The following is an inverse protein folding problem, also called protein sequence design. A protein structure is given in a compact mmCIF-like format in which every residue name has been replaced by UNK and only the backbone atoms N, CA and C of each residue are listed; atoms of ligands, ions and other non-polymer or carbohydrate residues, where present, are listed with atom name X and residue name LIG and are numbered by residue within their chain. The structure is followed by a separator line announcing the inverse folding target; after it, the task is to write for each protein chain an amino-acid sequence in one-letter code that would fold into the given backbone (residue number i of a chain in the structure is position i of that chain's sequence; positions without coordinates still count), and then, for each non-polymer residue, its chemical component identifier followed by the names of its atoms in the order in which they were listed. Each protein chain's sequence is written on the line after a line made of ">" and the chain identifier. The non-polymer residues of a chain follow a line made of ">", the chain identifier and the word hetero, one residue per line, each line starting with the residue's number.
data_IF_686290424347
#
_entry.id   IF_686290424347
#
_cell.length_a   1.000
_cell.length_b   1.000
_cell.length_c   1.000
_cell.angle_alpha   90.00
_cell.angle_beta   90.00
_cell.angle_gamma   90.00
#
_symmetry.space_group_name_H-M   'P 1'
#
loop_
_entity.id
_entity.type
_entity.pdbx_description
1 polymer ?
#
# COMPACT_ATOMS: atom_id res chain seq x y z
N UNK A 1 -2.28 -14.17 25.50
CA UNK A 1 -2.37 -13.94 23.89
C UNK A 1 -1.22 -14.70 23.52
N UNK A 2 -1.59 -15.33 21.90
CA UNK A 2 -0.65 -15.47 20.78
C UNK A 2 -0.56 -15.01 19.57
N UNK A 3 0.24 -14.67 18.90
CA UNK A 3 0.50 -14.15 17.82
C UNK A 3 1.13 -15.56 16.91
N UNK A 4 1.33 -15.05 15.50
CA UNK A 4 1.27 -16.14 14.26
C UNK A 4 2.66 -17.04 14.82
N UNK A 5 3.90 -16.07 15.71
CA UNK A 5 4.79 -17.06 16.11
C UNK A 5 4.66 -18.04 17.54
N UNK A 6 3.90 -17.83 17.73
CA UNK A 6 3.25 -18.37 19.39
C UNK A 6 4.26 -17.77 20.20
N UNK A 7 4.80 -16.49 20.32
CA UNK A 7 4.93 -15.73 21.25
C UNK A 7 4.22 -15.27 21.80
N UNK A 8 3.79 -15.03 23.82
CA UNK A 8 2.74 -14.69 24.25
C UNK A 8 2.77 -12.93 23.92
N UNK A 9 2.17 -12.67 23.39
CA UNK A 9 1.33 -11.27 23.29
C UNK A 9 0.97 -10.38 24.29
N UNK A 10 1.04 -8.83 24.65
CA UNK A 10 0.98 -7.77 25.87
C UNK A 10 -0.50 -7.64 24.97
N UNK A 11 -0.31 -7.01 23.86
CA UNK A 11 -1.35 -6.22 22.79
C UNK A 11 -1.30 -6.61 21.50
N UNK A 12 -2.71 -7.11 21.16
CA UNK A 12 -2.92 -7.24 19.24
C UNK A 12 -3.33 -5.52 19.21
N UNK A 13 -2.02 -5.51 17.74
CA UNK A 13 -2.27 -3.98 17.20
C UNK A 13 -2.92 -4.61 16.07
N UNK A 14 -2.70 -5.50 15.22
CA UNK A 14 -3.83 -5.58 14.09
C UNK A 14 -3.15 -6.61 13.30
N UNK A 15 -4.08 -7.20 12.18
CA UNK A 15 -3.93 -8.27 11.51
C UNK A 15 -4.40 -8.23 10.19
N UNK A 16 -4.10 -8.73 9.15
CA UNK A 16 -4.29 -8.89 7.79
C UNK A 16 -4.71 -10.69 7.52
N UNK A 17 -5.77 -10.51 7.40
CA UNK A 17 -6.90 -11.86 6.92
C UNK A 17 -7.47 -12.16 5.92
N UNK A 18 -6.90 -13.58 5.35
CA UNK A 18 -7.38 -14.15 3.94
C UNK A 18 -9.05 -13.86 4.21
N UNK A 19 -9.62 -13.35 3.00
CA UNK A 19 -10.78 -13.35 2.98
C UNK A 19 -11.05 -14.55 1.71
N UNK A 20 -12.11 -14.72 1.26
CA UNK A 20 -13.25 -15.42 0.04
C UNK A 20 -12.75 -14.17 -1.13
N UNK A 21 -12.28 -12.95 -1.03
CA UNK A 21 -12.62 -12.39 -1.78
C UNK A 21 -11.53 -11.36 -1.94
N UNK A 22 -10.49 -11.13 -1.18
CA UNK A 22 -9.14 -10.86 -0.89
C UNK A 22 -8.07 -10.77 0.88
N UNK A 23 -7.74 -9.36 1.11
CA UNK A 23 -7.24 -9.47 2.26
C UNK A 23 -7.95 -8.09 3.03
N UNK A 24 -8.61 -8.80 4.38
CA UNK A 24 -9.14 -7.98 4.90
C UNK A 24 -8.11 -7.25 6.42
N UNK A 25 -7.97 -5.93 6.31
CA UNK A 25 -7.32 -5.54 7.34
C UNK A 25 -7.96 -5.36 8.86
N UNK A 26 -7.81 -5.99 10.09
CA UNK A 26 -8.30 -5.85 11.03
C UNK A 26 -7.72 -5.47 12.18
N UNK A 27 -8.26 -3.98 12.60
CA UNK A 27 -7.13 -3.29 13.62
C UNK A 27 -7.98 -3.82 15.68
N UNK A 28 -7.46 -3.50 16.61
CA UNK A 28 -7.63 -3.39 17.70
C UNK A 28 -8.44 -2.24 17.97
N UNK A 29 -9.78 -3.42 18.39
CA UNK A 29 -11.51 -2.66 18.54
C UNK A 29 -10.87 -0.80 19.50
N UNK A 30 -10.21 -1.25 20.89
CA UNK A 30 -10.17 0.14 21.39
C UNK A 30 -9.01 0.65 20.72
N UNK A 31 -8.13 0.79 19.92
CA UNK A 31 -6.99 1.63 19.31
C UNK A 31 -8.18 2.06 18.21
N UNK A 32 -9.03 1.35 17.81
CA UNK A 32 -9.84 1.52 16.19
C UNK A 32 -10.79 2.82 17.12
N UNK A 33 -11.48 2.89 18.17
CA UNK A 33 -12.37 3.61 18.75
C UNK A 33 -11.52 4.72 19.56
N UNK A 34 -10.10 4.98 20.04
CA UNK A 34 -9.54 6.02 20.14
C UNK A 34 -8.62 7.02 18.51
N UNK A 35 -9.24 6.22 17.41
CA UNK A 35 -8.52 7.05 16.01
C UNK A 35 -8.36 8.59 15.54
N UNK A 36 -7.98 8.85 15.44
CA UNK A 36 -7.58 10.21 15.08
C UNK A 36 -7.20 10.51 13.41
N UNK A 37 -8.66 11.09 12.80
CA UNK A 37 -8.80 11.39 11.47
C UNK A 37 -7.02 11.17 10.61
N UNK A 38 -6.20 12.31 10.97
CA UNK A 38 -5.02 12.73 10.81
C UNK A 38 -4.17 11.35 10.85
N UNK A 39 -3.97 10.25 11.48
CA UNK A 39 -3.39 9.22 12.01
C UNK A 39 -4.36 8.18 10.71
N UNK A 40 -5.46 8.04 10.98
CA UNK A 40 -6.32 7.71 10.05
C UNK A 40 -5.84 7.73 8.67
N UNK A 41 -5.93 8.62 7.61
CA UNK A 41 -5.90 8.91 6.76
C UNK A 41 -4.00 8.83 6.35
N UNK A 42 -3.42 8.79 7.12
CA UNK A 42 -1.66 7.63 7.27
C UNK A 42 -1.53 6.59 7.32
N UNK A 43 -2.51 5.87 7.63
CA UNK A 43 -2.86 4.20 7.68
C UNK A 43 -3.59 3.97 6.39
N UNK A 44 -4.35 4.62 5.96
CA UNK A 44 -5.13 3.58 4.50
C UNK A 44 -4.34 3.44 3.99
N UNK A 45 -3.23 4.49 2.97
CA UNK A 45 -2.16 3.98 1.95
C UNK A 45 -0.92 2.63 2.34
N UNK A 46 -0.94 3.03 3.67
CA UNK A 46 -0.16 1.54 4.21
C UNK A 46 -0.73 0.15 3.65
N UNK A 47 -1.76 0.28 4.78
CA UNK A 47 -2.47 -0.83 4.90
C UNK A 47 -2.83 -0.92 3.65
N UNK A 48 -2.93 -0.36 2.44
CA UNK A 48 -3.46 -1.45 1.07
C UNK A 48 -2.59 -1.83 0.53
N UNK A 49 -0.96 -0.58 0.57
CA UNK A 49 0.07 -1.51 0.29
C UNK A 49 0.52 -2.81 0.66
N UNK A 50 0.06 -3.16 1.92
CA UNK A 50 0.37 -4.42 2.74
C UNK A 50 -0.99 -5.39 1.84
N UNK A 51 -2.17 -4.93 1.83
CA UNK A 51 -2.65 -6.09 1.36
C UNK A 51 -3.30 -6.60 -0.33
N UNK A 52 -2.34 -5.53 -0.90
CA UNK A 52 -1.88 -5.63 -2.12
C UNK A 52 -0.86 -6.85 -2.73
N UNK A 53 0.20 -6.65 -1.18
CA UNK A 53 1.21 -7.54 -1.43
C UNK A 53 1.01 -8.68 -0.96
N UNK A 54 0.10 -8.79 -0.10
CA UNK A 54 -0.52 -9.98 1.06
C UNK A 54 -1.06 -11.25 -0.17
N UNK A 55 -2.06 -10.27 -0.90
CA UNK A 55 -3.22 -10.84 -1.55
C UNK A 55 -2.46 -11.87 -2.73
N UNK A 56 -1.22 -11.63 -3.20
CA UNK A 56 -0.03 -12.06 -4.37
C UNK A 56 0.09 -13.60 -3.52
N UNK A 57 0.31 -13.53 -2.26
CA UNK A 57 0.29 -14.81 -1.21
C UNK A 57 -0.39 -15.54 -0.46
N UNK A 58 -2.01 -14.78 -0.80
CA UNK A 58 -3.22 -15.76 -0.07
C UNK A 58 -3.06 -17.23 -0.10
N UNK A 59 -2.67 -17.76 -1.42
CA UNK A 59 -3.14 -19.28 -1.98
C UNK A 59 -1.58 -20.09 -1.41
N UNK A 60 -0.94 -19.45 -0.49
CA UNK A 60 0.21 -19.84 0.48
C UNK A 60 -0.06 -19.76 1.61
N UNK A 61 -0.65 -19.15 2.27
CA UNK A 61 -1.44 -19.16 3.53
C UNK A 61 -2.45 -19.98 3.72
N UNK A 62 -2.34 -20.98 4.89
CA UNK A 62 -3.48 -22.04 4.80
C UNK A 62 -4.20 -21.49 6.50
N UNK A 63 -3.30 -20.17 7.07
CA UNK A 63 -4.40 -19.84 7.81
C UNK A 63 -5.27 -18.61 7.88
N UNK A 64 -6.49 -18.56 8.48
CA UNK A 64 -6.79 -17.04 8.31
C UNK A 64 -6.03 -15.98 8.56
N UNK A 65 -5.26 -15.64 9.35
CA UNK A 65 -4.34 -14.54 9.11
C UNK A 65 -3.26 -14.99 8.62
N UNK A 66 -2.53 -13.59 8.17
CA UNK A 66 -1.48 -14.36 6.82
C UNK A 66 -0.63 -13.62 7.22
N UNK A 67 -0.41 -12.21 8.29
CA UNK A 67 0.32 -11.30 8.87
C UNK A 67 -0.02 -10.62 9.93
N UNK A 68 0.53 -10.48 11.19
CA UNK A 68 -0.14 -9.87 12.42
C UNK A 68 0.42 -8.90 12.93
N UNK A 69 0.54 -8.12 13.90
CA UNK A 69 1.51 -7.17 15.09
C UNK A 69 0.99 -7.25 15.99
N UNK A 70 1.97 -6.82 16.21
CA UNK A 70 1.57 -7.46 18.58
C UNK A 70 2.62 -6.93 19.18
N UNK A 71 1.93 -6.06 20.29
CA UNK A 71 3.17 -5.31 21.71
C UNK A 71 3.59 -7.22 22.69
N UNK A 72 4.49 -7.57 22.41
CA UNK A 72 5.10 -8.46 23.35
C UNK A 72 5.15 -8.15 24.76
N UNK A 73 5.38 -9.12 25.39
CA UNK A 73 4.82 -9.25 27.13
C UNK A 73 6.31 -8.12 27.96
N UNK A 74 7.53 -8.33 26.78
CA UNK A 74 8.70 -7.54 27.08
C UNK A 74 8.40 -5.97 26.49
N UNK A 75 7.25 -5.70 25.91
CA UNK A 75 6.76 -4.53 25.13
C UNK A 75 7.72 -4.62 23.99
N UNK A 76 8.06 -5.66 23.44
CA UNK A 76 8.49 -5.16 21.86
C UNK A 76 7.57 -5.14 21.21
N UNK A 77 7.74 -4.34 19.72
CA UNK A 77 6.91 -4.47 18.59
C UNK A 77 7.14 -5.94 17.65
N UNK A 78 6.34 -7.15 17.43
CA UNK A 78 6.71 -7.77 16.84
C UNK A 78 5.60 -7.80 15.54
N UNK A 79 6.26 -8.03 14.40
CA UNK A 79 5.40 -8.33 13.24
C UNK A 79 5.84 -9.83 12.59
N UNK A 80 4.80 -10.60 12.44
CA UNK A 80 4.91 -12.04 11.85
C UNK A 80 4.05 -12.04 10.73
N UNK A 81 4.44 -12.84 9.88
CA UNK A 81 4.04 -13.38 8.61
C UNK A 81 3.63 -14.94 9.29
N UNK A 82 2.67 -15.54 8.42
CA UNK A 82 2.02 -17.06 8.02
C UNK A 82 3.36 -17.84 7.85
N UNK A 83 3.79 -18.86 8.90
CA UNK A 83 4.89 -19.71 8.41
C UNK A 83 5.18 -20.21 7.36
N UNK A 84 6.25 -19.97 6.53
CA UNK A 84 6.96 -20.19 5.52
C UNK A 84 6.70 -18.85 4.69
N UNK A 85 5.90 -17.95 4.95
CA UNK A 85 5.57 -16.73 3.66
C UNK A 85 6.82 -16.19 4.17
N UNK A 86 7.71 -15.64 4.74
CA UNK A 86 9.24 -15.18 4.91
C UNK A 86 10.08 -15.47 3.86
N UNK A 87 10.35 -16.82 3.48
CA UNK A 87 11.07 -17.84 2.98
C UNK A 87 10.45 -17.25 1.29
N UNK A 88 9.51 -16.88 0.86
CA UNK A 88 8.79 -16.50 -0.39
C UNK A 88 8.63 -15.74 -1.20
N UNK A 89 8.26 -14.28 0.14
CA UNK A 89 8.31 -12.99 -0.34
C UNK A 89 9.93 -13.07 0.05
N UNK A 90 10.62 -12.04 -0.98
CA UNK A 90 11.94 -12.25 -0.54
C UNK A 90 12.63 -10.03 -1.25
N UNK A 91 13.22 -9.98 -1.26
CA UNK A 91 14.11 -8.64 -1.66
C UNK A 91 13.63 -7.93 -1.49
N UNK A 92 13.23 -6.78 -1.85
CA UNK A 92 12.80 -5.44 -1.75
C UNK A 92 11.68 -5.23 -1.30
N UNK A 93 10.19 -6.25 -1.76
CA UNK A 93 8.88 -6.53 -1.56
C UNK A 93 9.29 -6.89 0.12
N UNK A 94 10.04 -8.15 0.09
CA UNK A 94 9.47 -7.98 1.87
C UNK A 94 10.09 -7.11 2.72
N UNK A 95 11.01 -6.04 2.20
CA UNK A 95 11.47 -5.17 3.20
C UNK A 95 9.95 -3.86 3.23
N UNK A 96 9.62 -3.67 2.16
CA UNK A 96 8.53 -2.41 2.07
C UNK A 96 7.38 -3.33 2.58
N UNK A 97 6.97 -4.53 2.39
CA UNK A 97 5.91 -4.92 3.68
C UNK A 97 6.35 -5.01 4.88
N UNK A 98 7.77 -4.89 5.31
CA UNK A 98 7.52 -4.64 6.79
C UNK A 98 8.11 -3.37 6.88
N UNK A 99 8.56 -2.26 5.81
CA UNK A 99 8.51 -1.13 6.52
C UNK A 99 7.47 -1.05 6.84
N UNK A 100 6.23 -1.02 5.74
CA UNK A 100 5.04 -0.92 5.98
C UNK A 100 4.19 -1.02 7.16
N UNK A 101 4.40 -2.52 7.38
CA UNK A 101 3.68 -2.81 8.59
C UNK A 101 4.26 -2.14 9.86
N UNK A 102 5.35 -2.04 10.12
CA UNK A 102 5.89 -1.30 11.26
C UNK A 102 5.16 0.61 11.35
N UNK A 103 5.20 1.04 10.03
CA UNK A 103 4.96 1.92 10.17
C UNK A 103 3.42 2.25 10.35
N UNK A 104 2.67 1.11 10.10
CA UNK A 104 1.07 1.24 11.01
C UNK A 104 1.32 0.83 11.98
N UNK A 105 2.39 -0.08 12.89
CA UNK A 105 2.26 -0.52 14.48
C UNK A 105 2.84 1.00 14.70
N UNK A 106 3.12 1.78 14.45
CA UNK A 106 4.15 3.14 14.80
C UNK A 106 2.96 3.80 14.79
N UNK A 107 1.96 4.07 14.16
CA UNK A 107 1.11 5.17 14.25
C UNK A 107 -0.03 4.97 14.67
N UNK A 108 -0.15 3.10 15.03
CA UNK A 108 -1.60 2.72 16.08
C UNK A 108 -0.75 3.02 17.54
N UNK A 109 0.58 3.50 17.73
CA UNK A 109 1.10 3.57 18.87
C UNK A 109 1.11 4.98 19.24
N UNK A 110 1.24 5.52 17.94
CA UNK A 110 1.06 6.94 18.47
C UNK A 110 -0.46 7.62 18.74
N UNK A 111 -1.75 6.75 18.31
CA UNK A 111 -2.84 7.15 18.77
C UNK A 111 -2.74 6.71 20.48
N UNK A 112 -2.38 5.31 20.85
CA UNK A 112 -2.04 4.89 22.36
C UNK A 112 -1.73 6.31 23.34
N UNK A 113 -0.11 6.90 22.75
CA UNK A 113 0.55 7.94 23.75
C UNK A 113 -0.36 8.76 23.35
N UNK A 114 -0.95 9.38 22.49
CA UNK A 114 -2.05 10.42 22.20
C UNK A 114 -2.93 10.70 23.46
N UNK A 115 -3.90 9.32 23.42
CA UNK A 115 -4.70 9.29 24.31
C UNK A 115 -4.62 9.23 25.80
N UNK A 116 -3.76 8.59 26.13
CA UNK A 116 -2.74 8.64 27.28
C UNK A 116 -2.61 10.43 27.72
N UNK A 117 -1.93 10.70 26.89
CA UNK A 117 -1.79 12.36 27.44
C UNK A 117 -3.14 13.02 27.34
N UNK A 118 -4.05 12.94 26.11
CA UNK A 118 -4.92 13.56 26.83
C UNK A 118 -5.78 13.40 28.05
N UNK A 119 -6.15 11.94 28.81
CA UNK A 119 -6.40 11.16 29.55
C UNK A 119 -6.06 12.39 30.69
N UNK A 120 -4.24 12.49 31.13
CA UNK A 120 -3.84 12.98 31.87
C UNK A 120 -4.17 14.54 32.14
N UNK A 121 -4.09 15.07 30.68
CA UNK A 121 -4.80 16.70 30.80
C UNK A 121 -6.27 16.95 30.78
N UNK A 122 -6.77 15.74 31.38
CA UNK A 122 -8.30 15.88 31.24
C UNK A 122 -9.23 16.46 30.36
N UNK A 123 -8.56 16.11 29.33
CA UNK A 123 -9.28 16.55 27.93
C UNK A 123 -10.30 15.61 27.64
N UNK A 124 -11.58 16.11 27.08
CA UNK A 124 -12.74 15.32 26.88
C UNK A 124 -11.84 14.85 25.70
N UNK A 125 -12.50 13.11 25.15
CA UNK A 125 -12.12 12.67 24.07
C UNK A 125 -12.31 13.29 22.51
N UNK A 126 -11.42 13.75 21.90
CA UNK A 126 -11.41 13.51 20.13
C UNK A 126 -12.59 12.69 19.75
N UNK A 127 -13.26 13.19 18.52
CA UNK A 127 -14.34 12.39 18.35
C UNK A 127 -14.05 11.67 16.97
N UNK A 128 -14.13 10.39 17.79
CA UNK A 128 -13.89 9.25 17.41
C UNK A 128 -14.17 8.87 15.55
N UNK A 129 -13.08 8.67 14.86
CA UNK A 129 -13.15 8.19 13.54
C UNK A 129 -13.93 6.52 13.42
N UNK A 130 -14.34 6.03 13.48
CA UNK A 130 -14.25 4.78 13.25
C UNK A 130 -13.76 4.03 12.34
N UNK A 131 -12.38 3.37 12.24
CA UNK A 131 -11.38 2.86 11.07
C UNK A 131 -12.68 1.27 10.35
N UNK A 132 -14.13 1.28 11.19
CA UNK A 132 -14.59 0.60 10.83
C UNK A 132 -14.87 0.39 8.87
N UNK A 133 -14.88 1.79 8.34
CA UNK A 133 -15.57 2.06 7.01
C UNK A 133 -13.47 2.23 6.17
N UNK A 134 -12.02 1.26 6.59
CA UNK A 134 -11.68 1.49 4.88
C UNK A 134 -12.48 1.39 3.77
N UNK A 135 -12.61 2.86 3.13
CA UNK A 135 -13.30 2.30 1.73
C UNK A 135 -12.88 1.54 0.70
N UNK A 136 -14.11 0.85 -0.08
CA UNK A 136 -13.30 -0.24 -0.69
C UNK A 136 -12.16 0.33 -1.62
N UNK A 137 -11.85 1.78 -1.92
CA UNK A 137 -11.15 2.35 -3.14
C UNK A 137 -10.53 2.92 -1.64
N UNK A 138 -9.39 3.45 -2.58
CA UNK A 138 -8.39 4.34 -1.85
C UNK A 138 -7.86 5.17 -2.90
N UNK A 139 -8.06 6.54 -1.87
CA UNK A 139 -8.07 7.79 -2.92
C UNK A 139 -6.44 7.51 -3.48
N UNK A 140 -6.29 8.00 -4.48
CA UNK A 140 -5.15 7.65 -5.38
C UNK A 140 -4.08 8.94 -4.82
N UNK A 141 -4.38 9.93 -4.23
CA UNK A 141 -3.52 10.65 -3.44
C UNK A 141 -3.05 10.51 -2.33
N UNK A 142 -3.52 9.37 -1.58
CA UNK A 142 -3.32 8.68 -0.16
C UNK A 142 -1.81 7.62 -0.75
N UNK A 143 -1.86 6.95 -2.05
CA UNK A 143 -0.71 6.51 -2.31
C UNK A 143 0.41 6.97 -3.18
N UNK A 144 0.00 8.33 -3.76
CA UNK A 144 1.09 9.51 -4.07
C UNK A 144 2.01 9.93 -3.49
N UNK A 145 1.30 10.33 -1.94
CA UNK A 145 1.61 11.56 -0.88
C UNK A 145 2.83 10.31 -0.26
N UNK A 146 2.24 8.72 0.00
CA UNK A 146 3.10 8.23 0.11
C UNK A 146 4.49 7.82 -0.29
N UNK A 147 3.99 7.58 -1.59
CA UNK A 147 5.71 7.55 -2.58
C UNK A 147 6.14 8.93 -2.50
N UNK A 148 6.00 10.09 -2.63
CA UNK A 148 6.41 11.31 -2.31
C UNK A 148 7.37 10.79 -1.05
N UNK A 149 6.70 10.97 -0.29
CA UNK A 149 7.31 10.67 1.73
C UNK A 149 8.50 9.48 1.54
N UNK A 150 8.00 8.46 1.09
CA UNK A 150 9.23 7.61 0.98
C UNK A 150 10.60 8.29 0.21
N UNK A 151 10.32 8.54 -0.77
CA UNK A 151 11.61 9.06 -1.81
C UNK A 151 12.17 10.32 -0.61
N UNK A 152 11.57 11.02 0.15
CA UNK A 152 12.51 11.86 0.89
C UNK A 152 13.34 11.28 1.99
N UNK A 153 12.67 10.41 2.44
CA UNK A 153 13.33 9.20 3.26
C UNK A 153 14.43 8.75 2.80
N UNK A 154 14.68 8.40 1.41
CA UNK A 154 15.58 7.33 0.99
C UNK A 154 16.71 8.32 0.27
N UNK A 155 17.82 8.02 1.26
CA UNK A 155 19.42 9.05 0.55
C UNK A 155 19.37 8.09 -0.19
N UNK A 156 19.00 8.49 -1.38
CA UNK A 156 19.29 7.71 -3.33
C UNK A 156 19.07 6.65 -3.80
N UNK A 157 17.63 7.20 -4.83
CA UNK A 157 17.42 6.11 -5.71
C UNK A 157 18.68 5.27 -6.22
N UNK A 158 18.92 4.22 -6.07
CA UNK A 158 19.34 3.68 -7.02
C UNK A 158 19.36 3.78 -8.79
N UNK A 159 20.40 3.84 -9.44
CA UNK A 159 20.00 4.50 -10.65
C UNK A 159 19.44 3.68 -11.61
N UNK A 160 19.34 2.72 -11.31
CA UNK A 160 18.45 2.06 -12.45
C UNK A 160 17.16 1.70 -12.89
N UNK A 161 16.18 1.58 -11.41
CA UNK A 161 14.40 1.16 -11.70
C UNK A 161 13.60 1.74 -11.12
N UNK A 162 13.96 3.53 -10.96
CA UNK A 162 13.10 4.30 -10.78
C UNK A 162 12.76 5.25 -12.37
N UNK A 163 11.01 5.37 -12.41
CA UNK A 163 10.84 5.21 -13.51
C UNK A 163 10.87 6.83 -13.50
N UNK A 164 11.30 7.27 -15.23
CA UNK A 164 12.10 8.36 -15.70
C UNK A 164 10.58 9.09 -15.60
N UNK A 165 10.64 10.65 -14.72
CA UNK A 165 9.12 11.36 -14.94
C UNK A 165 8.97 11.81 -16.20
N UNK A 166 7.79 11.32 -17.10
CA UNK A 166 7.54 11.98 -17.89
C UNK A 166 6.82 13.20 -18.16
N UNK A 167 7.12 14.11 -19.04
CA UNK A 167 6.80 15.57 -19.05
C UNK A 167 4.95 15.17 -19.53
N UNK A 168 4.43 16.20 -19.26
CA UNK A 168 2.84 16.46 -19.71
C UNK A 168 2.78 16.09 -21.46
N UNK A 169 3.88 16.91 -22.07
CA UNK A 169 3.97 16.11 -23.56
C UNK A 169 4.31 15.36 -24.03
N UNK A 170 5.26 14.36 -23.37
CA UNK A 170 5.11 12.79 -23.66
C UNK A 170 3.80 12.09 -23.41
N UNK A 171 2.57 12.51 -22.89
CA UNK A 171 1.36 12.01 -22.73
C UNK A 171 0.61 12.43 -23.71
N UNK A 172 -0.77 11.49 -23.73
CA UNK A 172 -2.10 11.82 -24.24
C UNK A 172 -2.17 12.98 -24.01
N UNK A 173 -3.37 13.69 -24.41
CA UNK A 173 -3.83 15.18 -24.27
C UNK A 173 -5.04 15.03 -23.01
N UNK A 174 -4.72 15.67 -22.24
CA UNK A 174 -4.86 15.27 -20.99
C UNK A 174 -4.62 14.73 -19.89
N UNK A 175 -3.76 14.19 -20.09
CA UNK A 175 -3.22 12.93 -19.04
C UNK A 175 -2.00 13.57 -18.21
N UNK A 176 -2.00 13.33 -16.92
CA UNK A 176 -1.05 13.65 -15.95
C UNK A 176 -0.21 12.41 -15.57
N UNK A 177 1.15 12.51 -15.64
CA UNK A 177 2.38 11.35 -14.58
C UNK A 177 2.06 11.66 -12.96
N UNK A 178 1.59 11.29 -12.56
CA UNK A 178 2.63 11.42 -11.28
C UNK A 178 3.31 10.24 -10.46
N UNK A 179 4.36 10.16 -9.98
CA UNK A 179 5.38 9.59 -9.34
C UNK A 179 4.08 9.21 -8.02
N UNK A 180 4.08 7.83 -8.07
CA UNK A 180 3.24 6.77 -6.80
C UNK A 180 3.98 5.96 -6.43
N UNK A 181 3.57 5.17 -5.71
CA UNK A 181 4.36 4.31 -4.95
C UNK A 181 3.12 2.95 -4.73
N UNK A 182 3.40 1.70 -4.99
CA UNK A 182 3.13 0.34 -5.30
C UNK A 182 3.54 -0.73 -4.23
N UNK A 183 3.10 -1.84 -3.81
CA UNK A 183 3.92 -3.24 -2.84
C UNK A 183 4.94 -3.59 -3.61
N UNK A 184 5.17 -2.98 -5.02
CA UNK A 184 6.34 -3.04 -5.48
C UNK A 184 7.53 -2.31 -5.75
N UNK A 185 7.30 -0.82 -5.06
CA UNK A 185 8.17 -0.46 -5.07
C UNK A 185 7.81 1.16 -5.72
N UNK A 186 8.59 2.33 -6.27
CA UNK A 186 7.82 3.49 -6.97
C UNK A 186 7.11 3.20 -8.58
N UNK A 187 6.04 3.81 -8.78
CA UNK A 187 5.69 3.39 -9.48
C UNK A 187 4.81 4.77 -10.51
N UNK A 188 4.69 4.73 -11.50
CA UNK A 188 4.03 6.30 -12.40
C UNK A 188 2.25 6.02 -12.42
N UNK A 189 1.59 6.82 -11.63
CA UNK A 189 0.52 6.99 -11.47
C UNK A 189 -0.24 7.48 -12.76
N UNK A 190 -1.38 7.35 -13.53
CA UNK A 190 -2.22 8.01 -14.61
C UNK A 190 -2.98 8.77 -13.51
N UNK A 191 -3.54 10.17 -14.30
CA UNK A 191 -4.85 10.50 -14.01
C UNK A 191 -4.96 11.40 -15.41
N UNK A 192 -6.16 11.04 -16.16
CA UNK A 192 -6.66 11.91 -16.55
C UNK A 192 -7.65 13.38 -16.42
N UNK A 193 -7.88 14.58 -17.01
CA UNK A 193 -9.05 15.38 -16.86
C UNK A 193 -10.10 15.55 -16.38
N UNK A 194 -10.50 14.46 -17.42
CA UNK A 194 -12.33 14.14 -17.65
C UNK A 194 -12.69 12.45 -16.51
N UNK A 195 -11.99 11.50 -16.97
CA UNK A 195 -11.53 10.35 -16.93
C UNK A 195 -11.33 10.30 -15.29
N UNK A 196 -10.84 10.91 -14.78
CA UNK A 196 -10.40 10.72 -13.36
C UNK A 196 -9.11 9.66 -13.15
N UNK A 197 -8.15 9.38 -12.16
CA UNK A 197 -7.41 8.16 -11.92
C UNK A 197 -7.61 7.20 -13.34
N UNK A 198 -6.49 6.62 -14.13
CA UNK A 198 -6.61 6.08 -15.05
C UNK A 198 -5.99 4.80 -14.60
N UNK A 199 -4.71 4.94 -13.66
CA UNK A 199 -3.99 3.79 -13.62
C UNK A 199 -2.75 3.45 -13.17
N UNK A 200 -1.72 2.62 -12.76
CA UNK A 200 -0.13 3.27 -12.73
C UNK A 200 0.26 1.84 -13.53
N UNK A 201 1.66 2.47 -13.65
CA UNK A 201 2.54 1.78 -14.03
C UNK A 201 3.64 1.57 -13.31
N UNK A 202 4.35 0.35 -13.04
CA UNK A 202 5.82 -0.53 -12.95
C UNK A 202 6.70 -0.86 -13.20
N UNK A 203 7.56 -0.58 -12.93
CA UNK A 203 8.74 -1.09 -13.40
C UNK A 203 9.04 -2.21 -12.50
N UNK A 204 9.42 -3.32 -13.03
CA UNK A 204 10.25 -4.06 -11.52
C UNK A 204 11.10 -5.07 -12.98
N UNK A 205 11.89 -5.57 -12.57
CA UNK A 205 12.77 -6.52 -12.77
C UNK A 205 12.57 -8.01 -12.81
N UNK A 206 12.65 -9.22 -13.98
CA UNK A 206 12.15 -10.39 -14.35
C UNK A 206 13.04 -11.16 -15.04
N UNK A 207 13.60 -12.02 -13.95
CA UNK A 207 15.51 -12.44 -14.78
C UNK A 207 16.03 -11.79 -15.45
N UNK A 208 16.49 -11.06 -15.13
CA UNK A 208 17.83 -9.27 -15.35
C UNK A 208 16.80 -8.41 -16.89
N UNK A 209 15.44 -8.37 -17.09
CA UNK A 209 15.01 -7.65 -17.80
C UNK A 209 14.44 -6.92 -17.23
N UNK A 210 14.19 -5.69 -17.35
CA UNK A 210 12.91 -4.73 -17.40
C UNK A 210 11.37 -4.53 -18.28
N UNK A 211 10.51 -5.07 -16.98
CA UNK A 211 9.34 -5.12 -17.54
C UNK A 211 8.32 -3.57 -16.85
N UNK A 212 7.96 -3.62 -17.82
CA UNK A 212 6.51 -2.41 -17.60
C UNK A 212 5.23 -3.23 -17.33
N UNK A 213 4.74 -3.01 -16.31
CA UNK A 213 3.37 -3.85 -15.97
C UNK A 213 2.54 -2.53 -15.95
N UNK A 214 1.43 -2.52 -16.72
CA UNK A 214 0.18 -1.22 -16.72
C UNK A 214 -0.98 -2.40 -16.09
N UNK A 215 -0.95 -1.27 -14.76
CA UNK A 215 -2.52 -1.89 -13.76
C UNK A 215 -3.89 -0.59 -14.18
N UNK A 216 -4.80 -1.16 -14.41
CA UNK A 216 -5.87 0.02 -14.97
C UNK A 216 -6.59 0.09 -13.29
N UNK A 217 -7.04 1.32 -13.13
CA UNK A 217 -7.87 1.50 -12.03
C UNK A 217 -9.08 1.01 -12.51
N UNK A 218 -10.04 0.09 -11.62
CA UNK A 218 -11.43 -0.24 -11.98
C UNK A 218 -12.17 -0.21 -10.81
N UNK A 219 -12.25 1.39 -10.30
CA UNK A 219 -13.54 2.09 -9.50
C UNK A 219 -14.97 2.16 -9.81
N UNK A 220 -14.89 2.50 -11.79
CA UNK A 220 -15.87 3.08 -12.42
C UNK A 220 -15.91 1.78 -13.50
N UNK A 221 -16.70 1.27 -13.63
CA UNK A 221 -17.11 0.48 -14.88
C UNK A 221 -17.60 1.51 -16.12
N UNK A 222 -18.48 2.76 -15.53
CA UNK A 222 -19.40 3.35 -16.68
C UNK A 222 -17.87 3.63 -17.62
N UNK A 223 -16.75 4.11 -17.31
CA UNK A 223 -15.46 4.91 -18.31
C UNK A 223 -14.50 3.84 -18.73
N UNK A 224 -14.83 2.60 -18.23
CA UNK A 224 -13.41 1.27 -18.15
C UNK A 224 -13.07 1.72 -19.35
N UNK A 225 -13.76 1.17 -20.71
CA UNK A 225 -13.71 0.93 -22.43
C UNK A 225 -12.44 2.45 -22.46
N UNK A 226 -13.12 3.77 -22.01
CA UNK A 226 -11.99 5.03 -22.20
C UNK A 226 -11.19 4.89 -21.64
N UNK A 227 -11.21 4.41 -20.38
CA UNK A 227 -9.87 4.66 -19.89
C UNK A 227 -9.07 3.41 -20.41
N UNK A 228 -9.58 2.32 -20.45
CA UNK A 228 -8.22 1.18 -20.91
C UNK A 228 -7.61 1.80 -22.58
N UNK A 229 -8.51 2.75 -23.30
CA UNK A 229 -7.87 3.11 -24.35
C UNK A 229 -7.24 4.39 -24.27
N UNK A 230 -7.22 5.02 -22.80
CA UNK A 230 -6.37 6.06 -22.66
C UNK A 230 -4.98 5.83 -22.09
N UNK A 231 -5.29 4.23 -21.34
CA UNK A 231 -4.05 3.35 -20.75
C UNK A 231 -3.35 2.81 -21.98
N UNK A 232 -3.78 2.21 -22.68
CA UNK A 232 -2.87 1.91 -24.50
C UNK A 232 -2.21 2.56 -24.54
N UNK A 233 -2.31 3.66 -25.24
CA UNK A 233 -2.17 4.82 -25.57
C UNK A 233 -0.45 5.08 -24.71
N UNK A 234 -0.85 5.54 -23.46
CA UNK A 234 -0.01 5.70 -22.52
C UNK A 234 1.19 4.30 -22.98
N UNK A 235 0.97 3.25 -23.16
CA UNK A 235 1.33 2.59 -22.92
C UNK A 235 2.33 2.71 -24.12
N UNK A 236 1.99 2.44 -25.75
CA UNK A 236 2.51 2.99 -26.68
C UNK A 236 3.73 3.61 -26.87
N UNK A 237 3.33 5.16 -26.47
CA UNK A 237 4.21 6.09 -26.28
C UNK A 237 5.55 5.72 -25.39
N UNK A 238 5.12 5.02 -24.48
CA UNK A 238 6.40 4.96 -23.40
C UNK A 238 7.12 3.49 -24.31
N UNK A 239 6.23 2.77 -25.00
CA UNK A 239 7.21 1.60 -25.27
C UNK A 239 8.15 2.07 -26.97
N UNK A 240 7.36 3.31 -27.85
CA UNK A 240 7.74 3.69 -28.75
C UNK A 240 9.12 5.14 -28.17
N UNK A 241 9.51 5.37 -27.10
CA UNK A 241 10.39 6.43 -26.68
C UNK A 241 11.60 5.62 -25.55
N UNK A 242 10.99 4.04 -25.09
CA UNK A 242 12.32 3.77 -24.49
C UNK A 242 12.48 2.57 -24.87
N UNK A 243 12.39 1.98 -26.09
CA UNK A 243 12.77 0.19 -26.27
C UNK A 243 12.57 -0.69 -24.95
N UNK A 244 11.16 -0.44 -24.43
CA UNK A 244 10.88 -1.77 -23.28
C UNK A 244 9.76 -2.81 -23.51
N UNK A 245 10.03 -3.89 -23.02
CA UNK A 245 8.86 -4.77 -23.52
C UNK A 245 7.73 -4.43 -22.66
N UNK A 246 6.48 -4.60 -22.74
CA UNK A 246 5.39 -4.04 -22.12
C UNK A 246 4.12 -4.89 -21.94
N UNK A 247 4.26 -5.95 -20.80
CA UNK A 247 3.36 -6.51 -20.43
C UNK A 247 1.64 -6.05 -20.91
N UNK A 248 0.81 -6.70 -20.91
CA UNK A 248 -0.59 -6.34 -21.32
C UNK A 248 -1.60 -6.26 -20.30
N UNK A 249 -1.92 -5.23 -20.01
CA UNK A 249 -2.87 -4.46 -19.00
C UNK A 249 -3.80 -6.42 -18.32
N UNK A 250 -3.65 -6.36 -17.37
CA UNK A 250 -4.88 -7.74 -16.38
C UNK A 250 -5.62 -6.50 -16.23
N UNK A 251 -7.00 -7.30 -16.72
CA UNK A 251 -7.91 -6.11 -15.90
C UNK A 251 -8.36 -6.97 -15.03
#
# INVERSE_FOLDING_TARGET
>A
MKNLAGNEAMLFLFRFECQESGISFVLNEGIAEDMYVDISARLQPLVHACCETLLRYRSRCQGNTIMDGHILLDGDCELMLFPGLGQVIQGAEKRALFDDARTIAQQLLTVMERREQEYEKGAAPAAAFPLSKLPASIPHTGLEALGQQKRRCDASPEPGTTPTPLSPDDLPEGVQATMSYDHRGYCLGFSHRTLGYLGKLVVHEVDGETVLAAELFNDDMTCLESKQTVMEAILATITARFEVIVAKPRG
#
